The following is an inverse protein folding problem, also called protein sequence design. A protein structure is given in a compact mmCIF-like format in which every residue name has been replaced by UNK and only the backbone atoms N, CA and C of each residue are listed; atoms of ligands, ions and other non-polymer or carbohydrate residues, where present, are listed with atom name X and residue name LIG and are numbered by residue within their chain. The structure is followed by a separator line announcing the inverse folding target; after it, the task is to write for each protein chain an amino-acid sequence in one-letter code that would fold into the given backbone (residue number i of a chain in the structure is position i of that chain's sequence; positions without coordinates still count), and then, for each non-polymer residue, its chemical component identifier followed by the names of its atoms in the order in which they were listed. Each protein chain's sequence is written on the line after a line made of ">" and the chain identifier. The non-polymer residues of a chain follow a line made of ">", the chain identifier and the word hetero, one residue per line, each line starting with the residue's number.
data_IF_136445570272
#
_entry.id   IF_136445570272
#
_cell.length_a   1.000
_cell.length_b   1.000
_cell.length_c   1.000
_cell.angle_alpha   90.00
_cell.angle_beta   90.00
_cell.angle_gamma   90.00
#
_symmetry.space_group_name_H-M   'P 1'
#
loop_
_entity.id
_entity.type
_entity.pdbx_description
1 polymer ?
#
# COMPACT_ATOMS: atom_id res chain seq x y z
N UNK A 1 -5.16 13.79 -8.01
CA UNK A 1 -5.17 13.22 -6.96
C UNK A 1 -4.12 12.37 -5.37
N UNK A 2 -4.76 12.61 -4.48
CA UNK A 2 -3.30 11.67 -3.44
C UNK A 2 -3.83 10.71 -3.26
N UNK A 3 -2.73 9.87 -3.77
CA UNK A 3 -2.69 8.32 -3.77
C UNK A 3 -1.68 7.62 -3.45
N UNK A 4 -2.07 6.40 -2.51
CA UNK A 4 -1.56 5.66 -1.53
C UNK A 4 0.31 5.36 -2.44
N UNK A 5 1.19 5.74 -1.62
CA UNK A 5 2.74 5.45 -2.29
C UNK A 5 2.90 3.59 -1.92
N UNK A 6 3.85 3.56 -2.91
CA UNK A 6 4.30 1.80 -2.79
C UNK A 6 5.52 1.68 -2.79
N UNK A 7 6.09 0.65 -1.81
CA UNK A 7 7.25 0.35 -1.68
C UNK A 7 7.51 -1.50 -2.46
N UNK A 8 8.46 -1.56 -3.34
CA UNK A 8 8.81 -2.71 -3.78
C UNK A 8 10.42 -3.14 -3.93
N UNK A 9 10.27 -4.58 -3.53
CA UNK A 9 11.75 -4.70 -3.74
C UNK A 9 11.86 -5.87 -4.15
N UNK A 10 13.11 -6.09 -5.31
CA UNK A 10 13.01 -6.99 -5.77
C UNK A 10 14.62 -7.55 -5.97
N UNK A 11 14.99 -9.01 -6.55
CA UNK A 11 15.99 -9.68 -6.07
C UNK A 11 16.01 -11.24 -6.31
N UNK A 12 17.35 -11.73 -6.07
CA UNK A 12 17.06 -13.20 -6.28
C UNK A 12 16.31 -13.86 -4.91
N UNK A 13 16.49 -14.75 -4.60
CA UNK A 13 15.73 -15.37 -3.57
C UNK A 13 15.80 -15.51 -2.27
N UNK A 14 17.51 -16.00 -2.54
CA UNK A 14 18.50 -15.83 -1.67
C UNK A 14 18.80 -14.35 -1.18
N UNK A 15 18.74 -13.24 -1.82
CA UNK A 15 18.31 -12.04 -1.60
C UNK A 15 17.43 -11.93 -0.31
N UNK A 16 16.38 -11.79 -1.09
CA UNK A 16 15.10 -11.81 -0.21
C UNK A 16 14.72 -12.68 0.91
N UNK A 17 15.10 -13.82 0.89
CA UNK A 17 14.92 -14.71 1.93
C UNK A 17 16.02 -14.08 3.34
N UNK A 18 17.04 -13.78 2.87
CA UNK A 18 17.86 -12.53 3.60
C UNK A 18 16.98 -11.31 4.23
N UNK A 19 16.73 -10.34 3.28
CA UNK A 19 15.65 -9.62 4.21
C UNK A 19 15.12 -10.18 5.13
N UNK A 20 14.32 -10.61 4.86
CA UNK A 20 13.37 -11.52 5.35
C UNK A 20 14.20 -11.47 7.37
N UNK A 21 15.09 -12.37 6.95
CA UNK A 21 15.99 -12.75 8.41
C UNK A 21 16.67 -11.48 9.24
N UNK A 22 17.04 -10.93 7.82
CA UNK A 22 17.91 -9.79 9.05
C UNK A 22 17.43 -7.94 8.75
N UNK A 23 16.56 -7.95 8.30
CA UNK A 23 15.79 -6.22 7.89
C UNK A 23 15.87 -5.95 9.68
N UNK A 24 15.46 -6.52 10.54
CA UNK A 24 15.52 -5.72 12.46
C UNK A 24 17.27 -5.34 12.62
N UNK A 25 17.77 -5.57 12.12
CA UNK A 25 19.19 -5.16 12.51
C UNK A 25 19.57 -3.97 12.08
N UNK A 26 18.56 -3.34 11.43
CA UNK A 26 18.84 -1.87 11.11
C UNK A 26 17.68 -1.10 11.73
N UNK A 27 16.85 -1.40 12.46
CA UNK A 27 16.05 -0.39 13.14
C UNK A 27 16.41 0.45 14.17
N UNK A 28 16.12 1.83 13.81
CA UNK A 28 16.13 2.39 14.74
C UNK A 28 15.10 2.83 16.31
N UNK A 29 15.22 3.30 16.89
CA UNK A 29 14.76 3.30 18.45
C UNK A 29 13.19 3.56 18.05
N UNK A 30 12.95 3.77 17.16
CA UNK A 30 11.87 4.72 16.76
C UNK A 30 10.53 3.38 15.87
N UNK A 31 11.52 2.20 15.59
CA UNK A 31 10.96 0.98 15.06
C UNK A 31 11.21 -0.26 15.90
N UNK A 32 10.13 -0.91 16.37
CA UNK A 32 10.72 -2.04 16.93
C UNK A 32 9.83 -3.40 15.74
N UNK A 33 10.14 -4.44 16.39
CA UNK A 33 9.73 -5.51 16.19
C UNK A 33 8.64 -6.16 17.17
N UNK A 34 7.07 -6.50 16.83
CA UNK A 34 6.12 -6.35 17.47
C UNK A 34 6.33 -8.17 18.36
N UNK A 35 6.05 -8.13 19.31
CA UNK A 35 6.17 -9.32 20.29
C UNK A 35 5.36 -10.07 19.48
N UNK A 36 5.52 -11.49 19.81
CA UNK A 36 4.74 -12.73 19.80
C UNK A 36 4.43 -13.16 17.96
N UNK A 37 4.91 -12.61 16.85
CA UNK A 37 4.90 -12.28 15.62
C UNK A 37 5.20 -13.96 14.98
N UNK A 38 5.19 -15.01 15.33
CA UNK A 38 6.24 -16.44 15.03
C UNK A 38 5.39 -16.83 14.04
N UNK A 39 4.02 -16.76 13.53
CA UNK A 39 3.34 -17.34 12.81
C UNK A 39 3.26 -17.14 11.42
N UNK A 40 3.64 -15.93 11.11
CA UNK A 40 3.95 -15.83 9.83
C UNK A 40 5.37 -15.46 8.58
N UNK A 41 5.40 -16.90 8.51
CA UNK A 41 7.16 -16.89 7.63
C UNK A 41 7.35 -15.90 6.55
N UNK A 42 5.70 -15.59 5.81
CA UNK A 42 6.07 -14.32 4.71
C UNK A 42 5.59 -13.52 5.11
N UNK A 43 6.22 -12.90 6.34
CA UNK A 43 5.77 -11.54 6.80
C UNK A 43 6.74 -10.98 7.65
N UNK A 44 7.04 -9.77 7.43
CA UNK A 44 8.06 -8.56 8.09
C UNK A 44 7.00 -7.80 8.55
N UNK A 45 7.03 -7.29 10.05
CA UNK A 45 6.23 -6.29 10.62
C UNK A 45 6.89 -5.27 11.50
N UNK A 46 6.86 -4.13 11.52
CA UNK A 46 7.52 -3.21 11.98
C UNK A 46 6.65 -2.21 12.37
N UNK A 47 7.13 -2.26 13.86
CA UNK A 47 5.99 -0.93 14.49
C UNK A 47 6.66 0.43 14.81
N UNK A 48 6.11 1.27 14.47
CA UNK A 48 6.44 2.98 14.37
C UNK A 48 5.87 3.21 15.44
N UNK A 49 6.90 3.49 16.37
CA UNK A 49 6.54 4.18 18.01
C UNK A 49 7.14 5.12 18.16
N UNK A 50 7.41 5.96 17.42
CA UNK A 50 7.89 8.22 17.64
C UNK A 50 6.86 8.69 17.23
N UNK A 51 7.83 10.09 17.23
CA UNK A 51 6.46 10.99 18.07
C UNK A 51 5.93 11.62 16.34
N UNK A 52 6.62 12.04 15.67
CA UNK A 52 6.55 12.30 14.32
C UNK A 52 5.16 12.22 13.57
N UNK A 53 4.44 10.71 13.75
CA UNK A 53 3.31 9.97 12.77
C UNK A 53 2.48 9.37 13.76
N UNK A 54 1.24 9.02 13.63
CA UNK A 54 0.29 8.22 14.17
C UNK A 54 1.02 6.98 14.82
N UNK A 55 0.96 6.08 15.23
CA UNK A 55 1.74 5.11 15.79
C UNK A 55 1.48 3.56 14.83
N UNK A 56 2.14 3.35 14.01
CA UNK A 56 1.60 1.96 13.34
C UNK A 56 2.14 1.10 12.64
N UNK A 57 2.06 0.29 12.42
CA UNK A 57 2.13 -1.34 11.67
C UNK A 57 1.98 -1.28 10.58
N UNK A 58 3.85 -1.31 9.59
CA UNK A 58 4.12 -1.78 8.85
C UNK A 58 4.40 -2.80 8.39
N UNK A 59 3.30 -3.33 7.48
CA UNK A 59 3.94 -5.31 7.05
C UNK A 59 4.18 -5.49 5.65
N UNK A 60 5.32 -6.09 5.58
CA UNK A 60 5.95 -6.36 4.35
C UNK A 60 5.48 -8.11 3.80
N UNK A 61 4.85 -8.21 2.80
CA UNK A 61 4.59 -9.61 2.48
C UNK A 61 5.41 -10.07 1.48
N UNK A 62 5.57 -11.57 1.46
CA UNK A 62 6.46 -11.94 0.21
C UNK A 62 5.24 -13.46 -0.20
N UNK A 63 4.26 -12.59 -1.10
CA UNK A 63 3.89 -13.62 -1.61
C UNK A 63 3.64 -14.79 -2.56
N UNK A 64 3.35 -15.73 -1.93
CA UNK A 64 3.42 -16.94 -2.65
C UNK A 64 2.04 -16.99 -3.86
N UNK A 65 1.30 -15.44 -3.73
CA UNK A 65 0.29 -15.55 -4.62
C UNK A 65 0.40 -14.51 -5.20
N UNK A 66 1.91 -13.65 -5.31
CA UNK A 66 2.17 -12.75 -6.13
C UNK A 66 2.45 -13.41 -7.78
N UNK A 67 2.09 -12.90 -9.04
CA UNK A 67 1.93 -12.76 -10.30
C UNK A 67 2.78 -12.43 -10.76
N UNK A 68 3.85 -12.22 -9.77
CA UNK A 68 5.46 -11.96 -10.28
C UNK A 68 6.40 -12.54 -9.05
N UNK A 69 6.76 -13.38 -9.77
CA UNK A 69 7.84 -13.98 -9.24
C UNK A 69 9.25 -13.06 -8.66
N UNK A 70 9.71 -13.51 -7.35
CA UNK A 70 10.60 -12.47 -6.85
C UNK A 70 10.37 -10.98 -6.21
N UNK A 71 9.05 -10.78 -6.00
CA UNK A 71 8.81 -9.27 -5.57
C UNK A 71 8.32 -9.34 -4.45
N UNK A 72 9.05 -8.66 -3.52
CA UNK A 72 8.29 -8.36 -2.07
C UNK A 72 7.84 -6.78 -2.16
N UNK A 73 6.53 -6.60 -1.44
CA UNK A 73 6.23 -5.21 -1.15
C UNK A 73 5.84 -4.53 0.47
N UNK A 74 5.95 -3.65 0.51
CA UNK A 74 4.89 -3.06 1.29
C UNK A 74 3.43 -3.46 1.17
N UNK A 75 2.76 -4.70 1.98
CA UNK A 75 1.38 -4.48 1.49
C UNK A 75 0.37 -3.69 2.70
N UNK A 76 0.69 -3.52 3.67
CA UNK A 76 -0.20 -2.41 4.57
C UNK A 76 0.57 -1.78 5.51
N UNK A 77 0.02 -0.63 6.16
CA UNK A 77 -0.18 0.23 6.98
C UNK A 77 -1.23 0.21 8.05
N UNK A 78 -0.94 -0.22 8.99
CA UNK A 78 -2.38 -0.33 9.85
C UNK A 78 -1.77 0.60 10.92
N UNK A 79 -2.62 1.65 11.51
CA UNK A 79 -2.88 2.27 12.48
C UNK A 79 -3.00 1.73 14.04
N UNK A 80 -2.38 2.16 14.99
CA UNK A 80 -1.96 1.03 15.99
C UNK A 80 -2.75 1.65 17.43
N UNK A 81 -3.18 2.67 17.13
CA UNK A 81 -3.93 3.40 18.39
C UNK A 81 -4.97 4.37 17.96
N UNK A 82 -5.77 4.41 16.72
CA UNK A 82 -7.05 5.32 16.22
C UNK A 82 -7.15 4.08 14.77
N UNK A 83 -8.68 4.59 14.31
CA UNK A 83 -9.17 3.97 13.35
C UNK A 83 -9.11 3.45 12.19
N UNK A 84 -8.37 4.79 11.73
CA UNK A 84 -7.85 4.92 10.40
C UNK A 84 -6.43 6.00 10.03
N UNK A 85 -5.89 5.88 9.07
CA UNK A 85 -5.00 7.07 8.57
C UNK A 85 -5.58 7.41 7.51
N UNK A 86 -5.02 8.86 7.73
CA UNK A 86 -5.32 9.59 6.14
C UNK A 86 -4.56 9.09 5.06
N UNK A 87 -4.31 9.35 4.38
CA UNK A 87 -3.62 9.26 2.82
C UNK A 87 -2.23 9.75 2.98
N UNK A 88 -2.23 11.29 3.39
CA UNK A 88 -0.93 11.86 3.88
C UNK A 88 -0.25 11.50 5.12
N UNK A 89 -1.07 10.53 6.24
CA UNK A 89 -0.41 10.22 7.30
C UNK A 89 0.53 8.46 6.75
N UNK A 90 -0.52 8.04 5.85
CA UNK A 90 -0.26 6.59 5.51
C UNK A 90 1.15 6.78 4.97
N UNK A 91 1.37 7.43 3.81
CA UNK A 91 2.74 8.22 3.13
C UNK A 91 3.78 8.53 3.40
N UNK A 92 3.50 9.35 4.81
CA UNK A 92 4.16 9.94 5.16
C UNK A 92 5.29 8.85 6.50
N UNK A 93 4.59 7.79 7.03
CA UNK A 93 4.76 6.44 7.24
C UNK A 93 5.76 6.09 6.06
N UNK A 94 5.18 5.94 5.59
CA UNK A 94 6.40 4.87 4.30
C UNK A 94 7.19 6.04 4.01
N UNK A 95 7.31 6.96 3.92
CA UNK A 95 8.87 7.87 3.79
C UNK A 95 9.54 7.44 5.17
N UNK A 96 9.12 7.35 5.88
CA UNK A 96 9.77 7.47 7.46
C UNK A 96 10.47 5.60 7.29
N UNK A 97 9.43 4.76 6.98
CA UNK A 97 10.08 3.74 7.09
C UNK A 97 10.93 3.44 5.74
N UNK A 98 10.89 4.09 4.50
CA UNK A 98 12.12 4.19 3.32
C UNK A 98 13.63 4.55 4.13
N UNK A 99 13.39 6.01 4.55
CA UNK A 99 14.61 6.64 4.87
C UNK A 99 15.12 5.62 6.33
N UNK A 100 14.14 5.48 7.42
CA UNK A 100 14.86 4.96 8.36
C UNK A 100 15.76 4.00 8.14
N UNK A 101 14.88 2.51 7.68
CA UNK A 101 15.06 1.64 7.55
C UNK A 101 15.30 0.94 5.90
N UNK A 102 14.61 1.14 4.93
CA UNK A 102 14.77 0.49 3.37
C UNK A 102 16.19 0.75 3.20
N UNK A 103 16.88 2.13 2.84
CA UNK A 103 17.39 2.77 2.34
C UNK A 103 19.28 2.64 2.87
N UNK A 104 18.91 2.51 4.59
CA UNK A 104 19.78 1.84 5.06
C UNK A 104 20.46 0.57 5.33
N UNK A 105 19.71 -0.31 4.95
CA UNK A 105 19.57 -1.90 4.08
C UNK A 105 19.90 -2.21 3.22
N UNK A 106 19.52 -1.67 2.07
CA UNK A 106 20.18 -1.79 0.62
C UNK A 106 21.61 -1.23 0.64
N UNK A 107 22.24 -0.32 1.81
CA UNK A 107 23.27 0.67 1.29
C UNK A 107 24.41 -0.84 2.18
N UNK A 108 24.02 -2.13 2.64
CA UNK A 108 25.05 -2.93 2.72
C UNK A 108 24.67 -3.95 2.47
N UNK A 109 23.34 -3.83 1.31
CA UNK A 109 22.69 -5.16 0.53
C UNK A 109 22.32 -4.75 -0.62
N UNK A 110 23.40 -4.98 -1.58
CA UNK A 110 23.16 -4.59 -2.73
C UNK A 110 22.60 -4.89 -4.44
N UNK A 111 22.64 -6.58 -3.77
CA UNK A 111 21.88 -6.94 -4.20
C UNK A 111 20.24 -7.49 -4.58
N UNK A 112 19.67 -6.46 -3.60
CA UNK A 112 18.33 -5.73 -3.60
C UNK A 112 18.06 -4.81 -4.51
N UNK A 113 17.02 -4.35 -5.26
CA UNK A 113 16.99 -3.01 -6.15
C UNK A 113 15.72 -2.50 -5.28
N UNK A 114 14.89 -1.65 -4.79
CA UNK A 114 14.22 -0.79 -4.44
C UNK A 114 13.68 0.12 -5.39
N UNK A 115 12.32 0.20 -5.65
CA UNK A 115 11.58 1.02 -6.30
C UNK A 115 10.23 1.65 -5.45
N UNK A 116 10.18 2.87 -5.08
CA UNK A 116 9.75 3.42 -4.33
C UNK A 116 10.52 4.07 -3.20
N UNK A 117 9.74 4.91 -2.41
CA UNK A 117 8.40 5.57 -2.29
C UNK A 117 7.89 6.17 -3.05
N UNK A 118 6.90 5.33 -4.48
CA UNK A 118 6.36 6.65 -5.81
C UNK A 118 5.56 6.42 -5.40
N UNK A 119 3.89 7.42 -5.64
CA UNK A 119 2.95 7.06 -5.97
C UNK A 119 3.21 7.92 -7.59
N UNK A 120 2.44 6.59 -8.69
CA UNK A 120 1.70 7.26 -9.56
C UNK A 120 1.20 8.31 -9.52
N UNK A 121 1.26 9.23 -10.45
CA UNK A 121 0.54 10.57 -10.94
C UNK A 121 -1.10 9.91 -11.28
N UNK A 122 -2.01 9.36 -10.07
CA UNK A 122 -3.50 8.68 -11.36
C UNK A 122 -3.99 10.28 -11.48
N UNK A 123 -4.21 10.72 -12.91
CA UNK A 123 -5.09 11.75 -12.89
C UNK A 123 -6.60 10.58 -13.86
N UNK A 124 -7.50 10.76 -13.25
CA UNK A 124 -8.74 9.70 -12.88
C UNK A 124 -9.16 10.47 -14.46
N UNK A 125 -9.11 11.79 -15.00
CA UNK A 125 -9.34 12.64 -16.05
C UNK A 125 -8.52 12.09 -17.53
N UNK A 126 -7.92 11.70 -17.36
CA UNK A 126 -6.82 10.87 -18.34
C UNK A 126 -7.53 9.65 -18.88
N UNK A 127 -8.60 8.92 -18.10
CA UNK A 127 -8.87 7.62 -18.16
C UNK A 127 -10.61 7.94 -18.69
N UNK A 128 -11.00 8.54 -17.60
CA UNK A 128 -12.72 8.87 -17.91
C UNK A 128 -12.97 10.39 -17.46
N UNK A 129 -14.44 10.15 -18.05
CA UNK A 129 -15.21 12.02 -18.13
C UNK A 129 -15.16 12.64 -16.87
N UNK A 130 -15.26 13.94 -16.63
CA UNK A 130 -15.68 14.23 -15.20
C UNK A 130 -16.98 13.92 -15.08
N UNK A 131 -17.91 13.54 -15.60
CA UNK A 131 -19.35 12.99 -15.44
C UNK A 131 -18.97 11.63 -14.15
N UNK A 132 -18.16 10.94 -15.06
CA UNK A 132 -17.87 9.55 -14.51
C UNK A 132 -17.21 9.71 -13.52
N UNK A 133 -15.80 10.57 -12.67
CA UNK A 133 -15.15 10.76 -11.83
C UNK A 133 -16.39 11.16 -10.86
N UNK A 134 -17.71 12.56 -10.68
CA UNK A 134 -18.08 12.67 -10.25
C UNK A 134 -19.34 11.56 -9.72
N UNK A 135 -19.59 10.93 -10.36
CA UNK A 135 -20.46 9.36 -9.86
C UNK A 135 -19.98 8.42 -9.42
N UNK A 136 -18.52 8.03 -9.45
CA UNK A 136 -17.23 7.61 -8.93
C UNK A 136 -16.84 7.97 -7.52
N UNK A 137 -16.80 9.70 -7.00
CA UNK A 137 -16.78 10.41 -5.85
C UNK A 137 -17.85 10.14 -5.35
N UNK A 138 -19.42 10.01 -6.01
CA UNK A 138 -20.56 10.01 -5.42
C UNK A 138 -20.82 8.20 -4.75
N UNK A 139 -20.34 7.43 -5.51
CA UNK A 139 -20.26 5.83 -5.03
C UNK A 139 -19.06 6.00 -3.37
N UNK A 140 -18.53 6.46 -3.58
CA UNK A 140 -17.15 6.00 -2.70
C UNK A 140 -17.17 7.15 -1.48
N UNK A 141 -18.24 8.38 -1.49
CA UNK A 141 -18.85 9.45 -0.45
C UNK A 141 -19.82 8.54 0.29
N UNK A 142 -20.64 8.11 -0.54
CA UNK A 142 -22.18 7.32 -0.06
C UNK A 142 -22.48 5.62 0.30
N UNK A 143 -21.00 4.75 -0.38
CA UNK A 143 -20.80 3.50 -0.07
C UNK A 143 -20.71 3.29 1.31
N UNK A 144 -21.95 2.32 1.93
CA UNK A 144 -21.72 1.78 3.37
C UNK A 144 -20.13 1.19 3.65
N UNK A 145 -19.40 1.69 4.43
CA UNK A 145 -18.04 1.38 4.60
C UNK A 145 -17.87 0.10 5.48
N UNK A 146 -19.05 0.26 6.54
CA UNK A 146 -19.32 -0.68 7.78
C UNK A 146 -19.48 -2.02 8.35
N UNK A 147 -20.49 -2.93 6.81
CA UNK A 147 -21.07 -3.97 7.54
C UNK A 147 -20.40 -4.98 6.75
N UNK A 148 -19.71 -5.03 5.17
CA UNK A 148 -19.56 -6.16 4.62
C UNK A 148 -21.14 -6.57 3.45
N UNK A 149 -22.42 -6.23 4.01
CA UNK A 149 -23.12 -6.38 3.29
C UNK A 149 -23.43 -5.40 1.77
N UNK A 150 -23.60 -6.12 0.99
CA UNK A 150 -24.21 -5.33 -0.16
C UNK A 150 -25.59 -4.32 -0.35
N UNK A 151 -25.42 -3.02 -0.32
CA UNK A 151 -26.17 -2.22 -0.52
C UNK A 151 -26.75 -2.26 -1.52
N UNK A 152 -28.17 -2.54 -2.20
CA UNK A 152 -28.77 -2.10 -3.38
C UNK A 152 -28.55 -1.12 -4.58
N UNK A 153 -28.32 -0.01 -3.14
CA UNK A 153 -27.98 1.57 -3.91
C UNK A 153 -26.57 1.87 -4.22
N UNK A 154 -25.71 0.79 -3.63
CA UNK A 154 -24.26 0.92 -3.75
C UNK A 154 -24.18 0.11 -5.28
N UNK A 155 -25.09 -0.99 -5.68
CA UNK A 155 -24.79 -1.80 -6.51
C UNK A 155 -25.22 -0.67 -7.71
N UNK A 156 -26.41 0.22 -7.08
CA UNK A 156 -27.23 0.68 -8.29
C UNK A 156 -26.22 1.93 -8.88
N UNK A 157 -25.41 2.51 -7.60
CA UNK A 157 -24.21 4.04 -8.12
C UNK A 157 -23.28 3.06 -9.09
N UNK A 158 -22.83 1.85 -8.38
CA UNK A 158 -21.65 1.68 -9.24
C UNK A 158 -22.12 1.13 -10.70
N UNK A 159 -23.39 0.62 -10.95
CA UNK A 159 -23.51 0.37 -12.12
C UNK A 159 -23.60 1.85 -12.93
N UNK A 160 -24.19 2.82 -12.68
CA UNK A 160 -24.56 4.39 -12.87
C UNK A 160 -23.35 5.09 -12.98
N UNK A 161 -22.20 4.61 -12.51
CA UNK A 161 -20.61 4.78 -12.61
C UNK A 161 -19.86 3.82 -14.03
N UNK A 162 -20.52 2.34 -13.83
CA UNK A 162 -19.90 1.82 -15.38
C UNK A 162 -20.55 2.24 -16.39
N UNK A 163 -21.76 2.43 -16.39
CA UNK A 163 -22.78 3.05 -17.76
C UNK A 163 -22.35 3.88 -18.73
N UNK A 164 -21.64 4.81 -17.35
CA UNK A 164 -21.21 6.30 -17.91
C UNK A 164 -19.41 6.10 -18.41
N UNK A 165 -18.70 5.51 -17.78
CA UNK A 165 -17.63 5.36 -18.49
C UNK A 165 -17.58 4.31 -19.70
N UNK A 166 -18.62 3.50 -20.44
CA UNK A 166 -18.90 3.10 -21.77
C UNK A 166 -19.71 3.93 -22.64
N UNK A 167 -20.15 4.95 -22.09
CA UNK A 167 -20.82 6.08 -23.02
C UNK A 167 -19.94 6.94 -23.41
N UNK A 168 -19.09 7.30 -22.40
CA UNK A 168 -17.91 8.47 -22.76
C UNK A 168 -17.04 7.70 -24.02
N UNK A 169 -17.20 6.67 -24.98
CA UNK A 169 -15.88 6.15 -25.16
C UNK A 169 -14.43 6.46 -24.77
N UNK A 170 -14.32 6.85 -23.96
CA UNK A 170 -12.86 6.86 -23.22
C UNK A 170 -12.57 4.95 -23.17
N UNK A 171 -11.96 4.38 -24.54
CA UNK A 171 -11.44 3.32 -24.19
C UNK A 171 -10.41 2.78 -23.16
N UNK A 172 -10.77 2.29 -21.80
CA UNK A 172 -9.96 1.59 -21.25
C UNK A 172 -9.02 0.31 -22.23
N UNK A 173 -7.79 0.76 -22.55
CA UNK A 173 -7.19 -0.17 -23.73
C UNK A 173 -6.14 -1.51 -22.51
N UNK A 174 -7.06 -2.26 -22.70
CA UNK A 174 -6.86 -3.72 -21.84
C UNK A 174 -5.35 -4.68 -22.39
N UNK A 175 -4.30 -3.71 -23.26
CA UNK A 175 -3.49 -4.07 -24.06
C UNK A 175 -2.59 -5.07 -22.98
#
# INVERSE_FOLDING_TARGET
>A
MHVYKEICFSGNKVALDRLFSSIYDVFPDDWTKPEGNTLLKNYILADYIGDLVPHAEVSIYYGVDSWREGYVRVGNIVPLEKDQLSIDEYNKILDLFYEDIVKKYIEKNKDIEVTGPTSDKFEPLEYISQEALDKLCDFCNLANKSTGSTNPNDEKRWFDFICQTVDDKKVFDYD
#
